data_IF_989482665446
#
_entry.id   IF_989482665446
#
_cell.length_a   1.000
_cell.length_b   1.000
_cell.length_c   1.000
_cell.angle_alpha   90.00
_cell.angle_beta   90.00
_cell.angle_gamma   90.00
#
_symmetry.space_group_name_H-M   'P 1'
#
loop_
_entity.id
_entity.type
_entity.pdbx_description
1 polymer ?
#
# COMPACT_ATOMS: atom_id res chain seq x y z
N UNK A 1 -10.49 -25.47 8.28
CA UNK A 1 -9.99 -24.49 8.10
C UNK A 1 -10.74 -23.37 6.93
N UNK A 2 -11.07 -22.36 7.20
CA UNK A 2 -11.91 -21.37 6.59
C UNK A 2 -11.31 -21.52 5.20
N UNK A 3 -12.31 -21.86 4.60
CA UNK A 3 -11.79 -21.99 2.48
C UNK A 3 -12.31 -20.65 2.16
N UNK A 4 -12.57 -19.60 2.76
CA UNK A 4 -12.63 -18.59 1.75
C UNK A 4 -11.64 -17.60 1.84
N UNK A 5 -10.86 -17.42 0.65
CA UNK A 5 -9.48 -16.56 0.34
C UNK A 5 -10.07 -14.98 0.31
N UNK A 6 -10.44 -14.43 1.70
CA UNK A 6 -10.72 -12.98 1.97
C UNK A 6 -9.46 -12.06 2.03
N UNK A 7 -9.74 -11.26 1.42
CA UNK A 7 -9.04 -9.72 1.53
C UNK A 7 -8.05 -9.31 2.97
N UNK A 8 -6.97 -9.63 3.02
CA UNK A 8 -6.46 -9.43 4.14
C UNK A 8 -6.32 -7.76 4.43
N UNK A 9 -6.18 -7.07 5.84
CA UNK A 9 -6.00 -5.59 5.82
C UNK A 9 -4.83 -5.89 7.56
N UNK A 10 -3.47 -5.52 6.61
CA UNK A 10 -2.37 -5.23 7.75
C UNK A 10 -1.96 -3.70 8.09
N UNK A 11 -1.90 -3.46 9.24
CA UNK A 11 -1.82 -2.30 10.26
C UNK A 11 -0.48 -2.15 10.82
N UNK A 12 0.78 -2.41 10.33
CA UNK A 12 2.06 -2.63 10.72
C UNK A 12 2.25 -1.50 11.77
N UNK A 13 3.26 -1.52 12.70
CA UNK A 13 4.06 -0.40 13.52
C UNK A 13 5.07 -0.12 12.54
N UNK A 14 5.82 1.01 12.97
CA UNK A 14 7.19 1.80 12.07
C UNK A 14 8.12 0.78 11.91
N UNK A 15 8.57 -0.41 12.91
CA UNK A 15 9.70 -1.60 12.90
C UNK A 15 9.28 -2.78 12.27
N UNK A 16 7.68 -2.67 12.08
CA UNK A 16 7.51 -3.48 10.93
C UNK A 16 7.99 -3.37 9.26
N UNK A 17 7.43 -2.21 9.47
CA UNK A 17 6.86 -1.79 8.20
C UNK A 17 7.98 -0.92 7.54
N UNK A 18 9.75 -0.41 8.23
CA UNK A 18 10.77 -0.20 7.41
C UNK A 18 11.25 -1.34 6.79
N UNK A 19 11.11 -2.38 6.75
CA UNK A 19 11.38 -3.24 5.55
C UNK A 19 10.45 -3.98 4.64
N UNK A 20 10.32 -3.40 3.69
CA UNK A 20 9.55 -3.98 2.79
C UNK A 20 9.46 -5.56 2.10
N UNK A 21 10.71 -5.92 2.34
CA UNK A 21 10.86 -7.31 1.65
C UNK A 21 10.23 -8.48 3.49
N UNK A 22 10.31 -8.14 4.32
CA UNK A 22 10.33 -8.64 5.31
C UNK A 22 8.81 -9.00 5.89
N UNK A 23 8.38 -7.54 5.35
CA UNK A 23 6.63 -7.40 5.13
C UNK A 23 5.65 -8.13 4.67
N UNK A 24 6.18 -8.57 3.28
CA UNK A 24 5.50 -9.04 2.50
C UNK A 24 5.72 -10.91 2.39
N UNK A 25 7.03 -11.09 3.62
CA UNK A 25 6.67 -12.50 3.32
C UNK A 25 6.03 -12.91 4.37
N UNK A 26 5.79 -11.99 5.46
CA UNK A 26 4.84 -12.10 6.40
C UNK A 26 3.89 -12.21 6.19
N UNK A 27 2.82 -10.93 5.31
CA UNK A 27 2.23 -11.19 5.17
C UNK A 27 1.60 -12.84 4.38
N UNK A 28 2.58 -13.04 3.50
CA UNK A 28 2.51 -14.56 2.59
C UNK A 28 2.46 -15.54 3.80
N UNK A 29 3.58 -15.48 4.75
CA UNK A 29 2.99 -16.70 5.75
C UNK A 29 1.50 -16.69 6.48
N UNK A 30 0.81 -15.43 6.64
CA UNK A 30 -0.22 -15.52 6.69
C UNK A 30 -1.40 -15.91 6.10
N UNK A 31 -1.08 -15.98 4.45
CA UNK A 31 -2.08 -16.21 3.30
C UNK A 31 -2.77 -15.65 2.77
N UNK A 32 -2.15 -14.41 3.19
CA UNK A 32 -3.00 -13.00 2.07
C UNK A 32 -2.61 -13.07 0.61
N UNK A 33 -1.63 -14.02 -0.25
CA UNK A 33 -1.18 -14.06 -1.55
C UNK A 33 -2.23 -14.95 -2.29
N UNK A 34 -3.72 -15.76 -1.70
CA UNK A 34 -4.33 -16.68 -1.63
C UNK A 34 -5.28 -16.42 -2.18
N UNK A 35 -5.86 -14.94 -1.79
CA UNK A 35 -6.73 -13.53 -2.19
C UNK A 35 -6.30 -13.17 -3.58
N UNK A 36 -4.90 -13.22 -4.10
CA UNK A 36 -5.11 -12.34 -5.06
C UNK A 36 -4.78 -10.84 -4.78
N UNK A 37 -4.95 -10.05 -3.62
CA UNK A 37 -4.81 -8.68 -3.49
C UNK A 37 -4.80 -8.56 -1.68
N UNK A 38 -4.19 -7.82 -1.00
CA UNK A 38 -3.87 -7.59 0.43
C UNK A 38 -3.83 -6.09 0.39
N UNK A 39 -4.46 -5.24 1.51
CA UNK A 39 -4.75 -3.88 2.02
C UNK A 39 -3.32 -4.19 3.04
N UNK A 40 -2.56 -2.78 2.83
CA UNK A 40 -1.27 -2.30 3.69
C UNK A 40 -1.85 -0.88 4.16
N UNK A 41 -2.55 -0.50 5.69
CA UNK A 41 -2.33 0.69 5.79
C UNK A 41 -1.46 1.46 6.73
N UNK A 42 -0.36 2.18 6.15
CA UNK A 42 0.81 2.51 6.72
C UNK A 42 0.77 2.95 8.27
N UNK A 43 1.78 3.25 9.39
CA UNK A 43 1.89 4.18 9.91
C UNK A 43 1.60 5.06 9.96
N UNK A 44 0.90 5.93 10.93
CA UNK A 44 0.12 6.95 10.98
C UNK A 44 1.17 8.19 10.84
N UNK A 45 2.45 8.36 11.46
CA UNK A 45 4.08 8.62 11.59
C UNK A 45 4.63 8.30 10.34
N UNK A 46 4.20 8.02 9.01
CA UNK A 46 4.86 7.52 7.73
C UNK A 46 3.83 8.55 7.27
N UNK A 47 4.89 9.60 6.46
CA UNK A 47 4.68 10.66 5.42
C UNK A 47 5.03 10.50 4.43
N UNK A 48 4.83 10.44 3.14
CA UNK A 48 5.53 10.05 1.70
C UNK A 48 6.21 10.70 0.97
N UNK A 49 5.36 11.97 1.85
CA UNK A 49 6.45 13.08 0.52
C UNK A 49 5.98 14.36 2.19
N UNK A 50 7.49 15.25 1.70
CA UNK A 50 7.29 16.46 2.79
C UNK A 50 6.21 17.52 1.94
N UNK A 51 6.44 17.69 0.81
CA UNK A 51 5.81 18.83 0.44
C UNK A 51 3.78 18.33 0.43
N UNK A 52 3.05 19.26 0.24
CA UNK A 52 1.58 19.76 0.43
C UNK A 52 1.46 18.83 -1.60
N UNK A 53 0.60 18.23 -1.55
CA UNK A 53 0.01 17.88 -3.02
C UNK A 53 -1.02 18.69 -3.77
N UNK A 54 -1.05 20.00 -3.22
CA UNK A 54 -1.56 20.87 -3.38
C UNK A 54 -0.30 22.01 -4.30
N UNK A 55 0.80 21.70 -4.40
CA UNK A 55 2.01 22.41 -5.13
C UNK A 55 1.95 22.29 -6.23
N UNK A 56 2.74 23.25 -6.85
CA UNK A 56 2.82 23.26 -8.88
C UNK A 56 3.43 22.47 -9.17
N UNK A 57 4.89 21.62 -8.43
CA UNK A 57 4.31 20.58 -9.42
C UNK A 57 3.64 19.02 -9.77
N UNK A 58 2.64 18.46 -8.66
CA UNK A 58 1.44 17.90 -8.71
C UNK A 58 0.41 18.92 -9.55
N UNK A 59 0.21 19.83 -9.11
CA UNK A 59 -0.98 20.82 -9.82
C UNK A 59 -1.00 21.22 -11.10
N UNK A 60 0.46 20.82 -11.78
CA UNK A 60 0.93 21.43 -12.99
C UNK A 60 1.72 20.34 -13.65
N UNK A 61 1.18 19.03 -13.09
CA UNK A 61 1.54 17.98 -13.95
C UNK A 61 0.68 17.96 -15.24
N UNK A 62 1.80 17.27 -16.70
CA UNK A 62 0.84 17.87 -17.81
C UNK A 62 0.46 15.94 -18.05
N UNK A 63 -0.80 15.12 -18.55
CA UNK A 63 -1.36 14.23 -18.76
C UNK A 63 -1.51 14.01 -20.12
N UNK A 64 -0.51 13.74 -21.11
CA UNK A 64 -0.03 14.09 -22.18
C UNK A 64 -1.41 13.01 -23.78
N UNK A 65 -1.88 11.98 -22.57
CA UNK A 65 -3.09 11.34 -23.52
C UNK A 65 -4.17 10.92 -22.75
N UNK A 66 -5.03 11.26 -22.02
CA UNK A 66 -6.20 11.22 -21.15
C UNK A 66 -6.87 9.88 -22.48
N UNK A 67 -7.04 8.96 -21.07
CA UNK A 67 -7.84 7.68 -22.05
C UNK A 67 -9.28 7.54 -21.77
N UNK A 68 -10.35 7.19 -22.42
CA UNK A 68 -11.80 7.28 -22.20
C UNK A 68 -12.16 5.76 -22.20
N UNK A 69 -13.00 5.30 -20.92
CA UNK A 69 -13.40 4.32 -21.11
C UNK A 69 -14.65 3.90 -21.52
#
# INVERSE_FOLDING_TARGET
MSTEQNIMVFRPTWAEFQNFNKFVRYMESQGAHKAGIAKVVPPREWIPRRNSYLSDDIMNMNIPAPQYQ
#
